data_IF_986490988330
#
_entry.id   IF_986490988330
#
_cell.length_a   1.000
_cell.length_b   1.000
_cell.length_c   1.000
_cell.angle_alpha   90.00
_cell.angle_beta   90.00
_cell.angle_gamma   90.00
#
_symmetry.space_group_name_H-M   'P 1'
#
loop_
_entity.id
_entity.type
_entity.pdbx_description
1 polymer ?
#
# COMPACT_ATOMS: atom_id res chain seq x y z
N UNK A 1 2.27 35.94 4.60
CA UNK A 1 3.28 35.29 4.00
C UNK A 1 3.30 34.16 3.93
N UNK A 2 2.29 33.48 3.65
CA UNK A 2 2.06 31.70 4.21
C UNK A 2 3.73 30.78 3.29
N UNK A 3 4.42 30.53 4.43
CA UNK A 3 5.27 29.60 4.09
C UNK A 3 4.60 28.73 3.70
N UNK A 4 4.17 28.31 2.21
CA UNK A 4 4.14 26.67 1.68
C UNK A 4 5.03 26.01 2.31
N UNK A 5 5.26 25.31 3.28
CA UNK A 5 6.12 24.52 3.66
C UNK A 5 6.42 23.08 2.59
N UNK A 6 7.29 23.11 1.72
CA UNK A 6 7.72 22.39 0.54
C UNK A 6 7.37 21.17 1.32
N UNK A 7 6.72 20.29 0.66
CA UNK A 7 6.57 18.30 1.51
C UNK A 7 7.60 18.11 1.32
N UNK A 8 8.21 18.38 0.18
CA UNK A 8 10.34 17.15 -0.19
C UNK A 8 9.78 16.02 0.44
N UNK A 9 8.91 15.43 -0.56
CA UNK A 9 8.16 13.71 0.09
C UNK A 9 9.90 13.18 -0.88
N UNK A 10 10.72 12.89 -1.78
CA UNK A 10 11.74 12.66 -2.01
C UNK A 10 12.87 12.85 -0.65
N UNK A 11 13.03 13.55 -0.12
CA UNK A 11 14.05 14.45 0.63
C UNK A 11 13.77 13.62 1.83
N UNK A 12 12.18 12.74 2.15
CA UNK A 12 11.46 12.31 3.25
C UNK A 12 11.70 11.03 2.94
N UNK A 13 11.85 10.26 1.41
CA UNK A 13 11.76 8.42 1.31
C UNK A 13 13.73 8.62 1.80
N UNK A 14 14.13 9.65 1.44
CA UNK A 14 15.83 9.45 1.01
C UNK A 14 15.97 9.59 2.89
N UNK A 15 15.29 9.76 3.67
CA UNK A 15 15.42 9.98 5.24
C UNK A 15 15.70 8.52 5.34
N UNK A 16 14.14 8.27 5.18
CA UNK A 16 13.62 6.96 5.32
C UNK A 16 14.54 5.39 5.30
N UNK A 17 15.35 5.89 3.94
CA UNK A 17 15.98 5.04 3.29
C UNK A 17 15.66 4.15 2.45
N UNK A 18 14.41 4.55 1.84
CA UNK A 18 13.53 4.40 0.45
C UNK A 18 13.32 4.20 -0.57
N UNK A 19 13.66 3.09 -1.44
CA UNK A 19 13.64 3.50 -2.41
C UNK A 19 12.56 2.69 -3.86
N UNK A 20 11.63 3.93 -3.99
CA UNK A 20 10.24 2.93 -4.60
C UNK A 20 10.53 1.99 -5.39
N UNK A 21 10.15 1.08 -5.38
CA UNK A 21 10.34 0.02 -6.59
C UNK A 21 9.76 -0.15 -7.73
N UNK A 22 9.91 0.03 -8.94
CA UNK A 22 8.86 0.27 -10.24
C UNK A 22 7.84 -0.31 -10.15
N UNK A 23 7.03 0.57 -10.72
CA UNK A 23 5.66 0.17 -10.43
C UNK A 23 5.04 -1.11 -11.55
N UNK A 24 4.68 -2.08 -10.33
CA UNK A 24 4.13 -3.36 -11.32
C UNK A 24 3.13 -3.03 -12.09
N UNK A 25 3.31 -3.51 -13.56
CA UNK A 25 2.87 -3.71 -14.71
C UNK A 25 1.39 -4.70 -14.22
N UNK A 26 0.02 -4.08 -14.72
CA UNK A 26 -1.31 -5.11 -14.51
C UNK A 26 -0.92 -6.36 -15.00
N UNK A 27 -1.62 -7.11 -13.94
CA UNK A 27 -1.80 -8.71 -14.87
C UNK A 27 -2.97 -9.73 -15.39
N UNK A 28 -3.64 -8.08 -15.58
CA UNK A 28 -5.02 -8.59 -16.52
C UNK A 28 -5.70 -7.35 -16.94
N UNK A 29 -6.77 -7.62 -17.88
CA UNK A 29 -7.83 -6.73 -18.47
C UNK A 29 -7.95 -5.83 -17.57
N UNK A 30 -7.11 -4.14 -16.81
CA UNK A 30 -7.69 -3.30 -15.98
C UNK A 30 -6.17 -2.35 -16.01
N UNK A 31 -6.37 -0.89 -15.77
CA UNK A 31 -5.15 0.06 -15.40
C UNK A 31 -4.99 0.02 -14.24
N UNK A 32 -3.85 0.24 -14.07
CA UNK A 32 -2.82 0.23 -12.67
C UNK A 32 -3.57 1.38 -11.68
N UNK A 33 -3.73 2.66 -12.25
CA UNK A 33 -4.94 3.75 -11.20
C UNK A 33 -6.08 4.15 -12.83
N UNK A 34 -7.01 5.18 -11.85
CA UNK A 34 -7.74 6.22 -12.91
C UNK A 34 -7.79 7.47 -11.88
N UNK A 35 -7.91 8.29 -12.90
CA UNK A 35 -8.17 9.87 -12.25
C UNK A 35 -9.03 10.43 -12.71
N UNK A 36 -9.73 10.57 -11.84
CA UNK A 36 -11.07 11.78 -11.72
C UNK A 36 -11.18 12.92 -10.53
N UNK A 37 -11.24 13.88 -11.48
CA UNK A 37 -10.97 15.06 -11.36
C UNK A 37 -9.74 15.00 -10.44
N UNK A 38 -9.52 15.44 -9.12
CA UNK A 38 -7.92 15.28 -8.49
C UNK A 38 -8.32 13.88 -7.50
N UNK A 39 -9.27 12.93 -7.37
CA UNK A 39 -8.72 11.86 -6.97
C UNK A 39 -8.11 10.67 -7.79
N UNK A 40 -7.36 10.07 -7.37
CA UNK A 40 -6.73 9.04 -8.13
C UNK A 40 -6.67 7.59 -7.11
N UNK A 41 -7.44 6.56 -7.55
CA UNK A 41 -7.94 5.20 -7.30
C UNK A 41 -6.93 4.17 -7.80
N UNK A 42 -6.12 4.05 -7.45
CA UNK A 42 -5.20 2.90 -7.36
C UNK A 42 -5.77 1.69 -7.08
N UNK A 43 -5.36 0.55 -8.16
CA UNK A 43 -6.29 -1.09 -7.98
C UNK A 43 -5.26 -1.86 -6.87
N UNK A 44 -5.65 -2.77 -6.67
CA UNK A 44 -5.02 -3.40 -5.29
C UNK A 44 -3.47 -4.19 -5.85
N UNK A 45 -2.76 -3.98 -4.97
CA UNK A 45 -1.59 -3.90 -4.72
C UNK A 45 -0.55 -5.48 -3.91
N UNK A 46 -0.64 -6.80 -4.78
CA UNK A 46 0.53 -7.59 -3.85
C UNK A 46 1.34 -6.93 -3.41
N UNK A 47 2.22 -7.75 -2.61
CA UNK A 47 3.54 -7.83 -2.16
C UNK A 47 4.52 -8.26 -2.53
N UNK A 48 4.70 -7.73 -3.96
CA UNK A 48 5.84 -7.92 -5.04
C UNK A 48 6.76 -7.09 -4.80
N UNK A 49 8.09 -7.90 -4.94
CA UNK A 49 9.26 -7.60 -5.34
C UNK A 49 10.43 -7.92 -6.74
N UNK A 50 10.82 -7.28 -7.16
CA UNK A 50 11.33 -7.67 -8.32
C UNK A 50 10.21 -8.77 -9.34
N UNK A 51 8.79 -8.44 -9.37
CA UNK A 51 8.06 -9.49 -10.31
C UNK A 51 7.94 -10.69 -9.17
N UNK A 52 7.93 -10.51 -8.21
CA UNK A 52 8.14 -12.15 -7.23
C UNK A 52 7.20 -11.57 -6.22
N UNK A 53 6.43 -12.71 -5.67
CA UNK A 53 5.36 -12.67 -4.69
C UNK A 53 6.34 -12.61 -3.28
N UNK A 54 6.59 -12.07 -2.66
CA UNK A 54 7.30 -11.97 -0.85
C UNK A 54 6.79 -12.77 0.01
N UNK A 55 5.34 -12.77 0.19
CA UNK A 55 4.60 -13.68 1.16
C UNK A 55 3.07 -13.80 0.61
N UNK A 56 3.52 -15.23 0.26
CA UNK A 56 2.37 -16.26 0.08
C UNK A 56 1.69 -17.17 1.07
N UNK A 57 0.50 -17.35 1.18
CA UNK A 57 -0.12 -18.15 2.08
C UNK A 57 -1.27 -17.41 3.19
N UNK A 58 -1.40 -18.50 4.11
CA UNK A 58 -2.78 -17.70 5.19
C UNK A 58 -2.47 -17.02 6.28
N UNK A 59 -3.05 -16.16 6.30
CA UNK A 59 -2.32 -15.27 8.04
C UNK A 59 -3.08 -16.10 9.05
N UNK A 60 -1.86 -16.69 10.37
CA UNK A 60 -2.74 -16.98 11.30
C UNK A 60 -2.99 -18.68 11.40
N UNK A 61 -2.73 -19.11 9.96
CA UNK A 61 -2.62 -20.89 9.85
C UNK A 61 -1.33 -21.30 10.36
N UNK A 62 -1.85 -22.19 11.26
CA UNK A 62 -0.90 -23.23 11.32
C UNK A 62 -0.21 -24.14 10.42
N UNK A 63 0.47 -24.23 10.82
CA UNK A 63 1.77 -25.43 9.56
C UNK A 63 3.07 -24.64 9.17
N UNK A 64 3.40 -25.60 7.95
CA UNK A 64 4.61 -24.99 7.40
C UNK A 64 4.22 -24.04 6.45
N UNK A 65 3.17 -23.81 6.21
CA UNK A 65 2.43 -23.00 4.80
C UNK A 65 1.64 -21.09 5.93
N UNK A 66 1.81 -21.45 7.23
CA UNK A 66 1.27 -20.03 7.78
C UNK A 66 2.05 -18.96 7.97
N UNK A 67 1.82 -18.03 7.28
CA UNK A 67 2.26 -16.35 7.47
C UNK A 67 2.00 -15.94 8.88
N UNK A 68 3.24 -15.65 9.64
CA UNK A 68 3.09 -14.98 10.66
C UNK A 68 2.66 -13.53 11.05
N UNK A 69 1.82 -12.97 11.79
CA UNK A 69 1.36 -11.64 11.86
C UNK A 69 2.96 -10.84 11.46
N UNK A 70 3.92 -10.72 12.02
CA UNK A 70 5.12 -9.68 11.32
C UNK A 70 5.42 -9.87 9.70
N UNK A 71 5.61 -11.07 9.49
CA UNK A 71 5.54 -11.79 8.33
C UNK A 71 4.53 -10.60 7.21
N UNK A 72 3.33 -10.59 7.99
CA UNK A 72 1.99 -10.31 6.68
C UNK A 72 2.10 -8.76 7.05
N UNK A 73 2.43 -8.05 8.38
CA UNK A 73 2.46 -6.50 8.55
C UNK A 73 4.23 -6.05 7.40
N UNK A 74 4.71 -6.85 7.07
CA UNK A 74 5.78 -6.31 6.60
C UNK A 74 5.19 -6.68 4.91
N UNK A 75 4.75 -7.89 4.23
CA UNK A 75 4.13 -7.70 2.93
C UNK A 75 2.96 -6.61 2.85
N UNK A 76 2.12 -5.97 3.89
CA UNK A 76 1.12 -4.58 3.98
C UNK A 76 2.19 -3.55 3.59
N UNK A 77 3.24 -3.19 4.22
CA UNK A 77 4.51 -2.74 4.04
C UNK A 77 5.11 -2.18 2.71
N UNK A 78 5.13 -3.55 2.14
CA UNK A 78 5.67 -4.10 0.34
C UNK A 78 4.27 -3.32 -0.43
N UNK A 79 2.94 -3.52 -0.06
CA UNK A 79 2.18 -4.03 -1.06
C UNK A 79 2.17 -1.53 -0.92
N UNK A 80 2.27 -1.02 0.18
CA UNK A 80 2.25 0.46 0.01
C UNK A 80 3.50 1.01 -0.31
N UNK A 81 4.20 0.29 -0.88
CA UNK A 81 5.29 0.99 -1.66
C UNK A 81 5.04 0.83 -2.45
N UNK A 82 4.34 -0.33 -3.58
CA UNK A 82 3.79 -0.72 -4.86
C UNK A 82 2.60 0.17 -4.84
N UNK A 83 1.54 0.68 -3.88
CA UNK A 83 0.85 1.58 -4.26
C UNK A 83 1.56 3.16 -4.74
N UNK A 84 2.37 4.07 -3.75
CA UNK A 84 3.07 4.95 -4.17
C UNK A 84 4.02 4.86 -5.63
N UNK A 85 4.34 3.54 -5.64
CA UNK A 85 5.32 3.71 -7.39
C UNK A 85 3.76 3.68 -7.88
N UNK A 86 2.95 3.39 -8.16
CA UNK A 86 1.80 3.60 -9.11
C UNK A 86 1.33 4.91 -9.27
N UNK A 87 1.22 5.38 -7.71
CA UNK A 87 0.81 6.97 -7.87
C UNK A 87 1.45 7.59 -8.58
N UNK A 88 3.01 7.65 -8.46
CA UNK A 88 4.03 8.26 -8.61
C UNK A 88 3.94 8.95 -10.46
N UNK A 89 3.57 7.95 -11.47
CA UNK A 89 2.39 8.54 -12.75
C UNK A 89 1.90 9.96 -12.81
N UNK A 90 1.18 9.36 -11.94
CA UNK A 90 -0.39 10.12 -12.03
C UNK A 90 -0.21 11.34 -11.17
N UNK A 91 1.06 11.76 -10.48
CA UNK A 91 1.82 12.99 -10.14
C UNK A 91 2.73 13.36 -11.37
N UNK A 92 2.83 13.27 -12.51
CA UNK A 92 3.92 13.77 -13.65
C UNK A 92 5.39 13.55 -12.25
N UNK A 93 5.56 12.54 -12.06
CA UNK A 93 6.82 11.90 -11.31
C UNK A 93 7.09 12.80 -9.56
N UNK A 94 6.20 14.21 -9.67
CA UNK A 94 5.96 14.77 -8.41
C UNK A 94 5.54 14.38 -7.37
N UNK A 95 5.68 13.67 -5.85
CA UNK A 95 5.00 13.21 -5.08
C UNK A 95 4.74 14.48 -4.36
N UNK A 96 5.22 15.35 -4.43
CA UNK A 96 4.66 16.92 -3.28
C UNK A 96 3.13 17.15 -4.10
N UNK A 97 3.19 16.78 -5.14
CA UNK A 97 1.52 16.82 -5.92
C UNK A 97 0.63 16.51 -4.71
N UNK A 98 1.03 15.51 -3.72
CA UNK A 98 -0.29 14.37 -3.36
C UNK A 98 -0.80 15.56 -2.17
N UNK A 99 -2.00 16.01 -2.04
CA UNK A 99 -2.64 16.61 -1.02
C UNK A 99 -2.77 15.42 0.36
N UNK A 100 -2.99 14.61 0.25
CA UNK A 100 -3.87 13.70 1.40
C UNK A 100 -3.60 12.02 1.01
N UNK A 101 -3.47 11.42 1.52
CA UNK A 101 -4.07 9.73 1.66
C UNK A 101 -5.80 9.86 1.69
N UNK A 102 -6.68 9.75 1.15
CA UNK A 102 -7.98 9.52 0.93
C UNK A 102 -8.78 8.51 1.90
N UNK A 103 -7.76 7.37 1.28
CA UNK A 103 -8.57 5.68 1.78
C UNK A 103 -7.64 5.28 1.77
N UNK A 104 -7.19 3.53 2.28
CA UNK A 104 -7.14 2.49 2.02
C UNK A 104 -7.90 1.55 2.25
N UNK A 105 -7.86 0.36 1.56
CA UNK A 105 -8.92 -0.79 1.42
C UNK A 105 -7.54 -1.89 1.78
N UNK A 106 -7.48 -3.12 3.04
CA UNK A 106 -6.43 -3.63 3.13
C UNK A 106 -7.41 -5.44 3.11
N UNK A 107 -7.14 -6.26 2.49
CA UNK A 107 -7.17 -7.41 2.42
C UNK A 107 -6.04 -8.45 2.99
N UNK A 108 -6.88 -9.20 3.74
CA UNK A 108 -5.39 -10.27 4.50
C UNK A 108 -6.42 -11.35 4.44
N UNK A 109 -5.47 -12.54 3.59
CA UNK A 109 -5.94 -13.44 3.11
C UNK A 109 -5.79 -14.34 4.40
N UNK A 110 -6.75 -15.17 5.30
CA UNK A 110 -6.31 -14.70 6.57
C UNK A 110 -7.47 -15.89 7.19
N UNK A 111 -6.65 -17.02 8.35
CA UNK A 111 -7.65 -18.44 8.83
C UNK A 111 -8.92 -17.41 9.30
N UNK A 112 -10.02 -18.47 9.63
CA UNK A 112 -11.41 -18.31 10.10
C UNK A 112 -11.09 -17.51 11.16
N UNK A 113 -10.43 -18.07 12.47
CA UNK A 113 -10.25 -17.17 13.88
C UNK A 113 -9.12 -16.44 14.06
N UNK A 114 -8.57 -15.96 12.88
CA UNK A 114 -7.64 -14.57 12.96
C UNK A 114 -8.55 -13.18 12.82
N UNK A 115 -8.23 -12.72 13.63
CA UNK A 115 -9.07 -11.32 14.23
C UNK A 115 -8.18 -9.82 14.02
N UNK A 116 -6.56 -9.81 13.64
CA UNK A 116 -6.01 -9.08 14.02
C UNK A 116 -5.80 -8.36 12.59
N UNK A 117 -6.47 -8.51 11.68
CA UNK A 117 -6.08 -7.88 10.11
C UNK A 117 -5.66 -6.20 9.97
N UNK A 118 -5.71 -5.47 10.92
CA UNK A 118 -5.53 -3.96 11.23
C UNK A 118 -4.52 -4.15 11.67
N UNK A 119 -4.01 -5.25 12.41
CA UNK A 119 -2.87 -4.84 12.69
C UNK A 119 -1.81 -5.07 11.84
N UNK A 120 -1.92 -6.25 10.82
CA UNK A 120 -1.45 -6.84 9.34
C UNK A 120 -1.46 -5.20 8.45
N UNK A 121 -2.35 -4.61 8.35
CA UNK A 121 -2.48 -3.44 7.22
C UNK A 121 -2.03 -2.22 8.45
N UNK A 122 -1.43 -2.02 9.05
CA UNK A 122 -0.85 -1.09 9.79
C UNK A 122 0.80 -0.80 9.17
N UNK A 123 1.27 -1.91 8.70
CA UNK A 123 2.37 -1.51 7.44
C UNK A 123 2.38 -1.01 6.46
N UNK A 124 1.09 -0.84 6.35
CA UNK A 124 0.87 0.36 5.14
C UNK A 124 0.73 1.35 5.60
N UNK A 125 -0.60 1.72 6.77
CA UNK A 125 -0.55 2.84 7.31
C UNK A 125 -0.10 3.72 7.84
N UNK A 126 1.39 3.10 8.62
CA UNK A 126 2.47 3.77 9.43
C UNK A 126 2.88 4.10 8.14
N UNK A 127 3.11 3.66 7.04
CA UNK A 127 4.53 3.90 5.99
C UNK A 127 3.45 5.27 5.42
N UNK A 128 2.57 5.23 5.28
CA UNK A 128 1.53 6.60 4.83
C UNK A 128 1.93 7.81 5.45
N UNK A 129 1.71 7.54 7.17
CA UNK A 129 2.10 8.44 8.11
C UNK A 129 3.52 8.79 7.56
N UNK A 130 4.48 7.96 7.57
CA UNK A 130 5.71 8.37 7.75
C UNK A 130 6.42 8.75 6.56
N UNK A 131 5.54 8.84 5.45
CA UNK A 131 5.88 9.47 4.41
C UNK A 131 5.40 10.54 3.63
N UNK A 132 3.71 10.71 3.90
CA UNK A 132 3.14 12.48 3.72
C UNK A 132 2.98 13.00 5.13
N UNK A 133 3.30 11.96 6.43
CA UNK A 133 3.21 12.81 7.48
C UNK A 133 1.34 13.09 7.79
N UNK A 134 1.24 14.28 8.45
CA UNK A 134 -0.42 14.39 8.69
C UNK A 134 -1.70 14.02 7.55
N UNK A 135 -1.05 14.31 6.14
CA UNK A 135 -1.42 14.05 5.08
C UNK A 135 -1.74 12.35 4.64
N UNK A 136 -0.73 11.43 5.47
CA UNK A 136 -0.77 9.90 5.32
C UNK A 136 -2.07 9.86 5.89
N UNK A 137 -2.51 10.04 7.32
CA UNK A 137 -3.84 10.12 7.74
C UNK A 137 -4.69 9.58 7.25
N UNK A 138 -5.42 8.69 6.79
CA UNK A 138 -6.90 8.03 6.13
C UNK A 138 -7.67 7.38 6.42
N UNK A 139 -9.29 7.01 5.98
CA UNK A 139 -9.87 6.06 6.07
C UNK A 139 -9.43 5.05 6.03
N UNK A 140 -9.92 4.27 6.34
CA UNK A 140 -9.71 2.55 6.08
C UNK A 140 -10.72 1.38 6.23
N UNK A 141 -10.70 0.42 5.61
CA UNK A 141 -11.20 -0.62 5.75
C UNK A 141 -9.71 -2.04 6.13
N UNK A 142 -10.04 -2.83 7.04
CA UNK A 142 -8.93 -4.09 6.84
C UNK A 142 -9.44 -5.10 7.32
N UNK A 143 -10.03 -6.08 6.38
CA UNK A 143 -10.87 -7.14 6.84
C UNK A 143 -9.90 -8.53 6.17
N UNK A 144 -10.70 -9.69 6.72
CA UNK A 144 -10.02 -11.35 6.17
C UNK A 144 -10.62 -11.35 4.85
N UNK A 145 -10.25 -12.28 4.09
CA UNK A 145 -10.65 -13.24 2.85
C UNK A 145 -10.06 -14.48 2.95
N UNK A 146 -10.83 -15.54 2.35
CA UNK A 146 -10.66 -16.57 1.97
C UNK A 146 -8.95 -16.67 1.02
N UNK A 147 -8.78 -16.20 -0.13
CA UNK A 147 -7.56 -15.86 -0.77
C UNK A 147 -7.28 -14.71 -1.81
N UNK A 148 -6.28 -14.37 -1.90
CA UNK A 148 -6.12 -13.43 -3.03
C UNK A 148 -5.34 -14.03 -4.03
N UNK A 149 -4.65 -13.00 -5.01
CA UNK A 149 -4.52 -13.75 -6.43
C UNK A 149 -3.32 -14.42 -6.15
N UNK A 150 -2.88 -15.24 -6.73
CA UNK A 150 -1.38 -15.43 -6.62
C UNK A 150 -1.27 -16.58 -5.49
N UNK A 151 -2.46 -16.47 -4.71
CA UNK A 151 -2.43 -16.88 -3.27
C UNK A 151 -1.13 -15.66 -2.42
N UNK A 152 -1.38 -14.68 -3.25
CA UNK A 152 -0.68 -13.41 -1.45
C UNK A 152 -1.53 -13.70 -0.35
N UNK A 153 -0.92 -13.54 0.74
CA UNK A 153 -1.40 -13.28 1.58
C UNK A 153 -1.95 -11.97 2.40
N UNK A 154 -1.62 -10.57 1.69
CA UNK A 154 -2.32 -9.38 1.62
C UNK A 154 -2.58 -8.76 0.51
N UNK A 155 -3.15 -7.73 0.25
CA UNK A 155 -3.12 -6.95 -0.75
C UNK A 155 -4.10 -5.16 -0.47
N UNK A 156 -3.38 -4.44 -1.22
CA UNK A 156 -3.65 -2.97 -0.52
C UNK A 156 -4.01 -2.38 -1.67
N UNK A 157 -5.20 -1.40 -1.19
CA UNK A 157 -5.59 -0.59 -2.59
C UNK A 157 -5.65 0.96 -1.91
N UNK A 158 -5.83 1.92 -3.01
CA UNK A 158 -5.66 3.18 -2.41
C UNK A 158 -6.54 4.20 -3.09
N UNK A 159 -6.79 5.94 -2.26
CA UNK A 159 -7.72 6.17 -2.66
C UNK A 159 -6.34 7.54 -2.29
N UNK A 160 -6.35 8.52 -3.45
CA UNK A 160 -5.93 9.33 -2.88
C UNK A 160 -6.17 10.90 -3.57
N UNK A 161 -5.60 12.00 -3.07
CA UNK A 161 -6.38 13.43 -3.46
C UNK A 161 -4.62 14.20 -3.93
N UNK A 162 -4.34 14.55 -5.00
CA UNK A 162 -3.92 15.42 -5.83
C UNK A 162 -4.26 16.90 -6.70
N UNK A 163 -2.85 17.36 -6.24
CA UNK A 163 -3.34 18.82 -7.15
C UNK A 163 -3.02 18.81 -8.41
#
# INVERSE_FOLDING_TARGET
>A
MNQKHSKDIDARLQALGITLPNAPTSAANYVPFVQSGNLVFISGQLPMVDGKLTCVGQVGAGGDDGVSLEQAIDAARVCALNLISQLKPACDGDLDRVVRVVRLGGFVASDNNFTDQPKVINGASDLMVDIFGDAGRHARAAVGVNTLPLGAAVEVEGLFEIN
#
